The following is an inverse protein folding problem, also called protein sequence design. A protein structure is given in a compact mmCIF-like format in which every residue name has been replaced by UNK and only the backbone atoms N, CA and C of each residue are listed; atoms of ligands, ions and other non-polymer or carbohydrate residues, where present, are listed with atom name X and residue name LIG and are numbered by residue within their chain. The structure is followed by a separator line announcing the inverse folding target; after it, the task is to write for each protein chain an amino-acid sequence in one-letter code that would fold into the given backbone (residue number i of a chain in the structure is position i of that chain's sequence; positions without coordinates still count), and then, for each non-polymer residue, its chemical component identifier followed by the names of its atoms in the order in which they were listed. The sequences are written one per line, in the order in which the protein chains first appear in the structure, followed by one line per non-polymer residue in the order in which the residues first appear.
data_IF_882108907229
#
_entry.id   IF_882108907229
#
_cell.length_a   1.000
_cell.length_b   1.000
_cell.length_c   1.000
_cell.angle_alpha   90.00
_cell.angle_beta   90.00
_cell.angle_gamma   90.00
#
_symmetry.space_group_name_H-M   'P 1'
#
loop_
_entity.id
_entity.type
_entity.pdbx_description
1 polymer ?
#
# COMPACT_ATOMS: atom_id res chain seq x y z
N UNK A 1 -1.66 -23.81 -51.36
CA UNK A 1 -1.62 -23.94 -49.83
C UNK A 1 -1.96 -23.17 -48.76
N UNK A 2 -2.99 -22.71 -48.38
CA UNK A 2 -2.63 -21.75 -47.31
C UNK A 2 -3.86 -22.04 -45.95
N UNK A 3 -3.25 -22.95 -45.35
CA UNK A 3 -3.94 -23.61 -44.28
C UNK A 3 -3.58 -24.05 -43.05
N UNK A 4 -2.35 -23.14 -42.78
CA UNK A 4 -1.77 -23.54 -41.45
C UNK A 4 -1.29 -22.18 -39.90
N UNK A 5 -2.51 -20.98 -40.38
CA UNK A 5 -2.27 -19.85 -39.39
C UNK A 5 -3.56 -19.82 -38.54
N UNK A 6 -4.50 -20.23 -38.76
CA UNK A 6 -5.96 -20.22 -38.15
C UNK A 6 -5.86 -21.25 -36.73
N UNK A 7 -4.95 -22.14 -36.90
CA UNK A 7 -5.07 -23.10 -35.52
C UNK A 7 -4.28 -22.63 -34.26
N UNK A 8 -4.13 -21.83 -34.57
CA UNK A 8 -2.48 -21.69 -33.35
C UNK A 8 -3.25 -20.25 -32.50
N UNK A 9 -4.14 -19.45 -33.48
CA UNK A 9 -4.79 -18.22 -32.73
C UNK A 9 -6.06 -18.33 -31.42
N UNK A 10 -6.23 -20.20 -31.83
CA UNK A 10 -7.66 -20.76 -31.12
C UNK A 10 -6.77 -21.49 -30.07
N UNK A 11 -5.93 -21.68 -29.76
CA UNK A 11 -5.30 -21.99 -28.34
C UNK A 11 -4.62 -20.95 -27.73
N UNK A 12 -4.68 -19.58 -28.19
CA UNK A 12 -4.23 -18.78 -27.07
C UNK A 12 -5.49 -18.07 -26.24
N UNK A 13 -6.86 -18.31 -27.30
CA UNK A 13 -8.16 -17.63 -26.62
C UNK A 13 -8.42 -18.65 -25.47
N UNK A 14 -8.52 -19.67 -25.88
CA UNK A 14 -8.47 -21.08 -24.24
C UNK A 14 -7.96 -21.11 -23.50
N UNK A 15 -6.88 -20.73 -23.27
CA UNK A 15 -6.05 -20.42 -22.04
C UNK A 15 -5.85 -19.28 -20.64
N UNK A 16 -7.23 -18.21 -21.39
CA UNK A 16 -7.63 -17.37 -20.75
C UNK A 16 -9.26 -17.68 -20.33
N UNK A 17 -10.00 -18.91 -19.86
CA UNK A 17 -10.93 -19.45 -19.28
C UNK A 17 -11.42 -18.23 -17.93
N UNK A 18 -12.28 -18.15 -18.18
CA UNK A 18 -12.91 -17.66 -16.88
C UNK A 18 -12.50 -18.08 -15.64
N UNK A 19 -12.02 -19.49 -15.31
CA UNK A 19 -11.09 -19.97 -14.20
C UNK A 19 -9.81 -19.24 -14.68
N UNK A 20 -9.23 -19.15 -14.93
CA UNK A 20 -7.79 -18.88 -15.14
C UNK A 20 -8.08 -17.45 -14.75
N UNK A 21 -8.78 -16.56 -15.20
CA UNK A 21 -8.97 -15.71 -14.80
C UNK A 21 -9.55 -15.38 -13.34
N UNK A 22 -10.27 -16.19 -12.84
CA UNK A 22 -10.69 -16.54 -11.26
C UNK A 22 -9.60 -17.00 -10.27
N UNK A 23 -8.70 -17.95 -10.83
CA UNK A 23 -7.34 -18.58 -10.01
C UNK A 23 -6.43 -17.08 -9.94
N UNK A 24 -6.56 -16.12 -10.72
CA UNK A 24 -5.52 -15.35 -10.97
C UNK A 24 -5.90 -14.07 -9.78
N UNK A 25 -7.48 -14.25 -10.05
CA UNK A 25 -8.01 -13.00 -9.13
C UNK A 25 -7.80 -13.58 -7.58
N UNK A 26 -8.23 -14.68 -7.43
CA UNK A 26 -7.75 -15.40 -6.40
C UNK A 26 -6.34 -15.04 -5.68
N UNK A 27 -5.59 -15.33 -6.36
CA UNK A 27 -4.04 -15.70 -5.71
C UNK A 27 -3.93 -13.53 -5.68
N UNK A 28 -4.31 -12.58 -6.46
CA UNK A 28 -4.19 -11.29 -6.25
C UNK A 28 -5.32 -10.78 -4.98
N UNK A 29 -6.59 -11.74 -5.03
CA UNK A 29 -7.26 -11.46 -3.45
C UNK A 29 -6.56 -11.74 -2.42
N UNK A 30 -5.86 -12.85 -2.47
CA UNK A 30 -4.73 -13.13 -1.44
C UNK A 30 -3.63 -12.23 -1.09
N UNK A 31 -3.05 -12.28 -2.14
CA UNK A 31 -1.98 -11.27 -2.61
C UNK A 31 -2.32 -9.53 -2.21
N UNK A 32 -3.08 -9.33 -0.97
CA UNK A 32 -2.67 -7.57 -0.70
C UNK A 32 -1.23 -7.81 -0.53
N UNK A 33 -0.14 -7.39 -1.19
CA UNK A 33 1.14 -7.14 -1.81
C UNK A 33 1.57 -7.07 -0.27
N UNK A 34 2.25 -7.98 0.13
CA UNK A 34 3.44 -7.58 1.33
C UNK A 34 4.22 -6.49 0.60
N UNK A 35 4.13 -5.06 1.28
CA UNK A 35 5.03 -4.16 0.97
C UNK A 35 6.22 -4.51 0.86
N UNK A 36 6.59 -4.56 -0.55
CA UNK A 36 8.43 -4.87 -0.36
C UNK A 36 9.21 -4.29 0.44
N UNK A 37 9.99 -5.37 0.94
CA UNK A 37 11.10 -4.45 1.77
C UNK A 37 11.93 -3.28 1.65
N UNK A 38 11.82 -2.85 0.34
CA UNK A 38 12.59 -1.95 -0.09
C UNK A 38 11.45 -0.12 -0.13
N UNK A 39 10.18 -0.64 -0.20
CA UNK A 39 9.11 0.43 0.27
C UNK A 39 9.34 0.59 1.83
N UNK A 40 9.29 -0.67 2.87
CA UNK A 40 10.01 -0.09 4.12
C UNK A 40 10.59 0.83 4.37
N UNK A 41 11.57 0.37 4.31
CA UNK A 41 12.77 1.23 4.32
C UNK A 41 12.94 2.52 3.97
N UNK A 42 12.42 2.75 2.66
CA UNK A 42 12.27 4.34 2.15
C UNK A 42 11.16 5.24 2.98
N UNK A 43 10.27 4.54 3.20
CA UNK A 43 9.14 4.93 3.77
C UNK A 43 9.86 4.76 5.70
N UNK A 44 10.40 4.35 6.21
CA UNK A 44 10.74 4.80 7.48
C UNK A 44 11.92 6.01 7.28
N UNK A 45 12.38 5.96 6.57
CA UNK A 45 13.84 7.28 6.24
C UNK A 45 12.60 8.55 6.00
N UNK A 46 11.94 8.19 5.24
CA UNK A 46 10.73 9.60 5.39
C UNK A 46 10.04 9.83 6.33
N UNK A 47 9.63 9.18 7.03
CA UNK A 47 8.75 9.41 8.18
C UNK A 47 10.04 9.84 9.48
N UNK A 48 11.41 9.50 9.58
CA UNK A 48 12.51 9.79 10.50
C UNK A 48 12.78 11.47 9.73
N UNK A 49 12.97 11.15 8.61
CA UNK A 49 12.98 13.05 7.98
C UNK A 49 11.80 13.77 8.71
N UNK A 50 10.76 13.59 8.47
CA UNK A 50 9.67 13.99 8.81
C UNK A 50 9.48 14.59 10.40
N UNK A 51 9.78 13.58 11.21
CA UNK A 51 9.81 13.78 12.48
C UNK A 51 11.08 14.77 12.84
N UNK A 52 12.53 14.48 12.15
CA UNK A 52 13.02 15.48 11.89
C UNK A 52 12.74 17.14 11.73
N UNK A 53 12.09 17.36 10.63
CA UNK A 53 11.31 18.72 10.21
C UNK A 53 10.78 19.34 11.16
N UNK A 54 9.64 18.10 11.46
CA UNK A 54 8.83 18.55 11.95
C UNK A 54 7.16 19.29 10.90
N UNK A 55 7.56 18.77 10.19
CA UNK A 55 6.49 18.83 8.98
C UNK A 55 4.99 18.44 9.23
N UNK A 56 4.16 19.31 8.65
CA UNK A 56 2.96 18.57 8.66
C UNK A 56 2.33 17.94 7.50
N UNK A 57 2.19 16.65 7.45
CA UNK A 57 1.88 15.90 6.48
C UNK A 57 0.35 15.45 6.27
N UNK A 58 -0.29 15.06 4.96
CA UNK A 58 -1.54 13.69 5.23
C UNK A 58 -0.97 12.19 4.84
N UNK A 59 -1.88 11.70 5.68
CA UNK A 59 -1.40 10.26 6.01
C UNK A 59 -3.10 9.58 5.77
N UNK A 60 -2.87 8.86 4.76
CA UNK A 60 -4.07 8.02 3.97
C UNK A 60 -3.48 6.30 4.62
N UNK A 61 -4.47 5.83 5.67
CA UNK A 61 -4.51 5.00 6.64
C UNK A 61 -5.17 3.77 6.27
N UNK A 62 -5.63 2.59 6.01
CA UNK A 62 -7.08 1.46 6.42
C UNK A 62 -6.84 1.09 7.45
N UNK A 63 -8.07 1.71 8.26
CA UNK A 63 -8.50 0.52 9.58
C UNK A 63 -9.89 0.01 9.25
N UNK A 64 -9.78 -1.54 9.75
CA UNK A 64 -10.76 -2.35 9.30
C UNK A 64 -11.44 -2.25 8.22
N UNK A 65 -10.27 -2.28 7.17
CA UNK A 65 -11.43 -2.10 5.79
C UNK A 65 -11.44 -0.74 5.41
N UNK A 66 -11.72 0.09 5.88
CA UNK A 66 -11.99 1.69 6.11
C UNK A 66 -10.90 2.49 5.44
N UNK A 67 -10.87 3.13 4.37
CA UNK A 67 -9.56 4.03 4.55
C UNK A 67 -10.29 5.58 4.95
N UNK A 68 -8.88 6.17 5.78
CA UNK A 68 -9.10 7.05 6.27
C UNK A 68 -8.24 8.09 6.31
N UNK A 69 -8.33 9.54 6.52
CA UNK A 69 -7.07 10.34 6.01
C UNK A 69 -6.76 11.37 7.58
N UNK A 70 -5.45 10.97 7.54
CA UNK A 70 -5.09 12.16 8.97
C UNK A 70 -4.27 13.02 8.87
N UNK A 71 -4.22 13.97 8.87
CA UNK A 71 -3.37 15.41 8.58
C UNK A 71 -2.76 15.61 10.19
N UNK A 72 -1.42 15.88 10.51
CA UNK A 72 -0.62 16.02 11.41
C UNK A 72 0.66 15.94 11.27
N UNK A 73 2.03 16.32 12.37
CA UNK A 73 3.14 16.11 12.71
C UNK A 73 3.46 14.71 13.25
N UNK A 74 4.37 14.08 12.59
CA UNK A 74 4.86 12.83 12.84
C UNK A 74 5.55 13.00 14.47
N UNK A 75 5.14 12.71 15.35
CA UNK A 75 5.68 12.64 17.00
C UNK A 75 6.83 11.63 16.98
N UNK A 76 6.46 10.14 17.06
CA UNK A 76 7.56 9.25 17.35
C UNK A 76 7.05 7.87 16.23
N UNK A 77 8.51 7.31 16.18
CA UNK A 77 8.38 6.47 15.48
C UNK A 77 8.21 5.26 16.08
N UNK A 78 7.84 4.03 16.22
CA UNK A 78 8.04 2.55 17.15
C UNK A 78 8.37 1.46 16.52
N UNK A 79 9.59 1.31 15.89
CA UNK A 79 10.61 0.55 14.74
C UNK A 79 9.64 -0.68 15.39
N UNK A 80 10.21 -1.16 17.34
CA UNK A 80 9.97 -2.65 17.44
C UNK A 80 8.36 -3.00 17.31
N UNK A 81 7.50 -2.32 17.46
CA UNK A 81 6.15 -2.00 16.93
C UNK A 81 5.50 -2.14 15.78
N UNK A 82 6.44 -1.31 14.74
CA UNK A 82 6.06 -1.23 13.91
C UNK A 82 4.84 -0.21 13.58
N UNK A 83 4.99 0.92 14.45
CA UNK A 83 3.83 1.94 14.48
C UNK A 83 4.41 3.17 14.62
N UNK A 84 3.64 4.03 14.16
CA UNK A 84 4.13 5.56 13.97
C UNK A 84 3.14 5.99 14.58
N UNK A 85 3.46 7.30 15.29
CA UNK A 85 2.66 8.23 16.45
C UNK A 85 2.46 9.71 15.91
N UNK A 86 1.42 10.42 15.56
CA UNK A 86 0.67 11.13 14.71
C UNK A 86 0.17 12.32 15.26
N UNK A 87 0.96 13.28 15.52
CA UNK A 87 0.01 14.41 16.65
C UNK A 87 -0.92 15.62 15.57
N UNK A 88 -1.95 15.38 15.69
CA UNK A 88 -3.33 15.80 15.01
C UNK A 88 -3.40 17.34 15.45
N UNK A 89 -3.96 18.19 14.60
CA UNK A 89 -4.07 19.68 14.81
C UNK A 89 -5.57 18.92 15.79
N UNK A 90 -6.01 18.55 16.03
CA UNK A 90 -7.26 18.15 16.71
C UNK A 90 -6.66 18.22 18.39
N UNK A 91 -4.98 17.41 18.71
CA UNK A 91 -4.51 18.06 20.03
C UNK A 91 -4.26 16.45 20.61
N UNK A 92 -5.22 15.35 20.00
CA UNK A 92 -4.91 13.87 19.77
C UNK A 92 -3.93 12.91 19.32
N UNK A 93 -3.27 12.33 20.00
CA UNK A 93 -2.14 11.70 18.80
C UNK A 93 -3.06 10.43 18.75
N UNK A 94 -2.59 9.88 17.25
CA UNK A 94 -3.10 9.18 16.83
C UNK A 94 -1.75 8.09 16.45
N UNK A 95 -2.31 6.62 17.05
CA UNK A 95 -1.29 5.64 16.57
C UNK A 95 -1.56 4.57 15.25
N UNK A 96 -0.58 4.33 13.93
CA UNK A 96 -1.20 3.90 13.18
C UNK A 96 -0.22 2.99 13.23
N UNK A 97 -0.39 1.46 12.57
CA UNK A 97 0.40 0.77 12.21
C UNK A 97 0.90 0.76 11.12
N UNK A 98 1.76 0.49 10.51
CA UNK A 98 2.33 0.38 9.31
C UNK A 98 2.09 -0.39 8.16
N UNK A 99 1.52 -1.42 8.33
CA UNK A 99 0.53 -2.32 7.83
C UNK A 99 -0.69 -1.52 7.23
N UNK A 100 -1.38 -0.79 8.00
CA UNK A 100 -2.21 0.01 8.04
C UNK A 100 -2.25 1.22 6.58
N UNK A 101 -0.47 2.09 6.74
CA UNK A 101 -0.32 3.35 6.14
C UNK A 101 -0.27 2.73 4.39
N UNK A 102 -1.21 3.93 3.56
CA UNK A 102 -1.41 3.46 2.02
C UNK A 102 -0.64 4.73 1.49
N UNK A 103 -0.63 5.80 2.50
CA UNK A 103 0.42 6.78 1.27
C UNK A 103 0.67 8.07 2.47
N UNK A 104 1.77 8.76 2.06
CA UNK A 104 2.00 9.81 3.32
C UNK A 104 2.50 11.05 2.13
N UNK A 105 1.72 11.99 2.72
CA UNK A 105 1.94 13.60 1.50
C UNK A 105 2.38 14.70 2.66
N UNK A 106 3.57 15.01 1.78
CA UNK A 106 4.28 16.33 3.05
C UNK A 106 3.52 17.31 2.44
N UNK A 107 2.60 18.43 2.89
CA UNK A 107 2.16 19.57 2.48
C UNK A 107 2.90 20.54 2.58
N UNK A 108 3.29 20.56 1.09
CA UNK A 108 4.25 22.16 0.85
C UNK A 108 3.33 23.52 1.42
#
# INVERSE_FOLDING_TARGET
MLQSKKRTVRKWRQRTTRDHISQLEHLYKRESAPSLPFQKITLWKTLEEAIRSGQYMTIEYVRHGKSAVLTGTISALLHQREMVEVQTSTGLPQKIRFEELFDIRINK
#
